data_IF_050349834798
#
_entry.id   IF_050349834798
#
_cell.length_a   1.000
_cell.length_b   1.000
_cell.length_c   1.000
_cell.angle_alpha   90.00
_cell.angle_beta   90.00
_cell.angle_gamma   90.00
#
_symmetry.space_group_name_H-M   'P 1'
#
loop_
_entity.id
_entity.type
_entity.pdbx_description
1 polymer ?
#
# COMPACT_ATOMS: atom_id res chain seq x y z
N UNK A 1 -28.81 4.33 -49.21
CA UNK A 1 -27.76 2.42 -49.19
C UNK A 1 -26.77 2.88 -48.58
N UNK A 2 -25.95 2.94 -47.93
CA UNK A 2 -25.93 1.79 -46.66
C UNK A 2 -25.48 0.50 -47.39
N UNK A 3 -24.36 0.41 -47.30
CA UNK A 3 -23.88 -1.00 -47.47
C UNK A 3 -22.69 -1.24 -46.34
N UNK A 4 -22.84 -2.30 -46.36
CA UNK A 4 -22.35 -2.76 -44.54
C UNK A 4 -21.16 -4.03 -44.74
N UNK A 5 -19.61 -3.75 -44.16
CA UNK A 5 -19.07 -4.94 -43.69
C UNK A 5 -17.86 -4.76 -43.10
N UNK A 6 -17.76 -5.06 -42.00
CA UNK A 6 -16.98 -6.01 -41.20
C UNK A 6 -15.83 -6.49 -41.56
N UNK A 7 -14.34 -6.96 -40.98
CA UNK A 7 -14.48 -7.63 -39.64
C UNK A 7 -12.79 -7.83 -39.60
N UNK A 8 -12.12 -7.63 -37.89
CA UNK A 8 -11.14 -8.15 -37.37
C UNK A 8 -10.22 -8.27 -37.15
N UNK A 9 -9.30 -7.95 -36.26
CA UNK A 9 -7.95 -9.02 -36.10
C UNK A 9 -6.96 -7.55 -35.01
N UNK A 10 -7.11 -7.90 -33.62
CA UNK A 10 -6.35 -8.42 -32.63
C UNK A 10 -4.90 -8.00 -32.47
N UNK A 11 -4.70 -7.86 -31.51
CA UNK A 11 -3.19 -8.22 -30.92
C UNK A 11 -1.93 -6.92 -31.35
N UNK A 12 -1.85 -6.15 -30.19
CA UNK A 12 0.05 -5.94 -29.62
C UNK A 12 0.08 -5.49 -28.43
N UNK A 13 -0.18 -6.69 -27.76
CA UNK A 13 0.35 -7.08 -26.01
C UNK A 13 2.25 -6.37 -26.69
N UNK A 14 2.32 -5.33 -25.95
CA UNK A 14 3.60 -4.74 -25.89
C UNK A 14 4.50 -4.87 -24.41
N UNK A 15 4.76 -6.20 -24.04
CA UNK A 15 5.47 -5.91 -22.65
C UNK A 15 6.69 -5.38 -23.02
N UNK A 16 6.78 -3.93 -22.76
CA UNK A 16 8.43 -3.28 -21.86
C UNK A 16 9.26 -3.91 -20.98
N UNK A 17 9.18 -4.57 -20.74
CA UNK A 17 10.50 -4.41 -19.02
C UNK A 17 11.31 -4.16 -19.13
N UNK A 18 12.38 -3.55 -18.72
CA UNK A 18 13.72 -3.09 -17.84
C UNK A 18 14.14 -1.91 -18.73
N UNK A 19 14.95 -1.51 -18.06
CA UNK A 19 16.00 -1.18 -16.95
C UNK A 19 16.00 0.12 -16.38
N UNK A 20 16.34 0.01 -14.98
CA UNK A 20 17.31 0.83 -13.56
C UNK A 20 16.75 2.11 -13.48
N UNK A 21 16.35 1.98 -12.46
CA UNK A 21 16.76 3.43 -11.11
C UNK A 21 15.90 4.03 -10.74
N UNK A 22 15.41 4.34 -9.53
CA UNK A 22 14.02 5.62 -8.95
C UNK A 22 13.27 5.49 -9.33
N UNK A 23 12.27 4.20 -8.77
CA UNK A 23 11.17 4.35 -8.23
C UNK A 23 11.31 5.85 -7.36
N UNK A 24 11.23 6.84 -7.86
CA UNK A 24 10.57 8.25 -7.30
C UNK A 24 9.27 7.70 -6.51
N UNK A 25 9.18 7.53 -5.38
CA UNK A 25 7.94 8.21 -4.29
C UNK A 25 6.78 8.78 -5.41
N UNK A 26 6.18 8.39 -5.97
CA UNK A 26 5.09 9.26 -6.54
C UNK A 26 4.36 9.30 -5.61
N UNK A 27 4.58 11.00 -4.71
CA UNK A 27 4.00 11.06 -3.32
C UNK A 27 2.38 10.69 -4.17
N UNK A 28 1.90 9.86 -3.25
CA UNK A 28 -0.04 9.82 -3.40
C UNK A 28 -0.65 10.77 -2.71
N UNK A 29 -1.35 11.67 -4.43
CA UNK A 29 -1.99 12.43 -3.45
C UNK A 29 -3.53 11.56 -3.52
N UNK A 30 -4.48 12.24 -2.17
CA UNK A 30 -5.63 11.27 -2.52
C UNK A 30 -6.66 11.55 -3.21
N UNK A 31 -6.36 11.08 -4.64
CA UNK A 31 -6.76 11.24 -5.80
C UNK A 31 -8.54 11.13 -5.62
N UNK A 32 -9.29 11.84 -6.30
CA UNK A 32 -11.07 11.32 -6.44
C UNK A 32 -10.79 10.48 -7.36
N UNK A 33 -10.88 8.92 -6.35
CA UNK A 33 -11.06 8.41 -7.20
C UNK A 33 -11.94 7.05 -6.08
N UNK A 34 -10.85 7.29 -4.97
CA UNK A 34 -11.02 5.62 -3.62
C UNK A 34 -11.18 6.54 -2.23
N UNK A 35 -11.39 6.34 -1.24
CA UNK A 35 -11.95 6.70 0.06
C UNK A 35 -10.26 6.12 0.32
N UNK A 36 -9.63 6.79 1.18
CA UNK A 36 -8.55 6.20 1.50
C UNK A 36 -7.83 7.07 2.40
N UNK A 37 -6.82 6.21 3.29
CA UNK A 37 -6.48 6.48 5.00
C UNK A 37 -4.79 6.48 4.78
N UNK A 38 -4.05 7.31 5.76
CA UNK A 38 -2.69 6.89 6.19
C UNK A 38 -2.63 5.80 7.23
N UNK A 39 -1.89 5.16 7.09
CA UNK A 39 -1.65 3.76 8.41
C UNK A 39 -0.50 3.99 9.34
N UNK A 40 -0.94 4.63 10.96
CA UNK A 40 -0.18 4.77 11.72
C UNK A 40 0.35 3.03 12.64
N UNK A 41 1.45 2.93 12.53
CA UNK A 41 2.20 1.41 13.39
C UNK A 41 2.69 1.96 14.68
N UNK A 42 2.17 1.62 15.78
CA UNK A 42 2.67 2.07 17.25
C UNK A 42 3.24 0.64 17.58
N UNK A 43 4.92 0.83 18.09
CA UNK A 43 5.62 -0.32 18.55
C UNK A 43 5.61 -0.45 19.94
N UNK A 44 4.53 -0.87 20.72
CA UNK A 44 5.11 -1.28 22.60
C UNK A 44 5.64 -2.03 22.78
N UNK A 45 6.48 -3.01 21.86
CA UNK A 45 7.33 -3.84 22.17
C UNK A 45 8.76 -2.94 22.76
N UNK A 46 9.68 -3.72 23.36
CA UNK A 46 10.89 -2.98 23.70
C UNK A 46 12.12 -3.48 22.45
N UNK A 47 11.71 -4.07 21.36
CA UNK A 47 13.30 -4.03 19.99
C UNK A 47 11.91 -2.69 19.21
N UNK A 48 13.18 -2.60 18.22
CA UNK A 48 13.05 -1.66 16.82
C UNK A 48 11.71 -2.68 16.14
N UNK A 49 11.08 -1.84 15.59
CA UNK A 49 9.81 -2.87 14.57
C UNK A 49 10.46 -1.74 13.41
N UNK A 50 11.05 -2.81 12.49
CA UNK A 50 10.67 -2.96 10.67
C UNK A 50 9.52 -3.09 10.23
N UNK A 51 8.37 -2.47 9.29
CA UNK A 51 7.34 -3.24 8.97
C UNK A 51 7.15 -2.58 7.50
N UNK A 52 6.36 -3.09 6.99
CA UNK A 52 5.79 -2.47 5.47
C UNK A 52 4.35 -2.90 5.23
N UNK A 53 3.38 -2.25 4.44
CA UNK A 53 2.46 -2.82 4.29
C UNK A 53 1.98 -2.91 2.84
N UNK A 54 1.31 -4.27 2.47
CA UNK A 54 1.06 -4.39 0.79
C UNK A 54 -0.71 -4.54 1.05
N UNK A 55 -1.32 -3.85 -0.29
CA UNK A 55 -2.65 -3.95 -0.47
C UNK A 55 -3.38 -2.92 -1.20
N UNK A 56 -4.92 -2.66 -1.43
CA UNK A 56 -5.04 -1.85 -1.77
C UNK A 56 -5.13 -0.58 -2.03
N UNK A 57 -4.43 0.44 -2.97
CA UNK A 57 -4.10 1.99 -2.57
C UNK A 57 -5.28 3.19 -3.10
N UNK A 58 -4.89 4.19 -2.74
CA UNK A 58 -6.07 5.03 -3.38
C UNK A 58 -6.79 4.92 -4.85
N UNK A 59 -5.81 4.60 -5.75
CA UNK A 59 -5.81 4.20 -7.10
C UNK A 59 -6.36 3.18 -7.32
N UNK A 60 -7.06 2.30 -6.31
CA UNK A 60 -7.42 0.74 -6.38
C UNK A 60 -6.59 0.19 -6.93
N UNK A 61 -5.00 -0.28 -6.98
CA UNK A 61 -4.09 -0.87 -7.23
C UNK A 61 -3.25 -1.78 -5.87
N UNK A 62 -3.23 -2.94 -6.14
CA UNK A 62 -2.34 -3.58 -5.21
C UNK A 62 -0.57 -3.20 -4.95
N UNK A 63 -0.77 -2.66 -4.16
CA UNK A 63 0.85 -2.10 -4.27
C UNK A 63 1.45 -2.35 -2.63
N UNK A 64 2.85 -1.69 -2.81
CA UNK A 64 3.51 -1.99 -1.54
C UNK A 64 4.06 -0.96 -0.95
N UNK A 65 4.60 -0.65 0.13
CA UNK A 65 5.08 0.41 0.82
C UNK A 65 6.31 0.39 0.93
N UNK A 66 7.25 1.45 1.02
CA UNK A 66 8.69 1.51 1.68
C UNK A 66 8.82 0.87 3.07
N UNK A 67 9.80 0.11 3.54
CA UNK A 67 9.82 -0.40 5.08
C UNK A 67 10.13 1.29 5.79
N UNK A 68 9.26 1.00 6.78
CA UNK A 68 9.63 2.13 7.81
C UNK A 68 10.40 1.38 9.34
N UNK A 69 10.42 2.31 10.12
CA UNK A 69 11.18 2.08 11.29
C UNK A 69 10.44 2.59 12.27
N UNK A 70 9.72 1.76 13.31
CA UNK A 70 9.32 2.35 14.69
C UNK A 70 10.42 2.23 15.97
N UNK A 71 10.86 2.65 16.52
CA UNK A 71 11.43 2.81 17.86
C UNK A 71 10.78 2.24 18.67
N UNK A 72 11.21 1.45 20.35
CA UNK A 72 10.88 0.66 21.09
C UNK A 72 9.83 1.90 22.01
N UNK A 73 8.46 2.09 21.77
CA UNK A 73 7.43 2.34 22.78
C UNK A 73 7.10 4.07 21.71
N UNK A 74 7.36 3.97 20.62
CA UNK A 74 6.88 4.87 19.34
C UNK A 74 6.17 4.33 17.91
N UNK A 75 5.45 5.69 17.57
CA UNK A 75 4.61 5.11 16.40
C UNK A 75 5.44 5.91 15.12
N UNK A 76 5.25 4.75 14.01
CA UNK A 76 5.66 5.71 12.57
C UNK A 76 4.43 5.85 11.88
N UNK A 77 4.12 6.93 11.53
CA UNK A 77 3.32 7.01 10.28
C UNK A 77 3.85 7.29 8.45
N UNK A 78 2.84 6.24 7.74
CA UNK A 78 3.34 5.90 6.84
C UNK A 78 2.97 7.21 5.22
N UNK A 79 4.02 8.33 5.69
CA UNK A 79 3.09 9.81 5.38
C UNK A 79 3.44 9.18 3.47
N UNK A 80 2.82 10.23 3.16
CA UNK A 80 2.63 10.06 1.29
C UNK A 80 2.17 8.86 0.87
N UNK A 81 1.59 7.76 1.74
CA UNK A 81 0.90 5.92 1.05
C UNK A 81 -0.02 5.95 1.80
N UNK A 82 -1.21 6.01 1.09
CA UNK A 82 -2.60 5.84 0.94
C UNK A 82 -3.31 4.52 0.79
N UNK A 83 -3.59 3.64 1.76
CA UNK A 83 -4.59 2.59 1.84
C UNK A 83 -6.32 2.79 1.93
N UNK A 84 -6.67 2.19 0.62
CA UNK A 84 -8.21 1.81 0.56
C UNK A 84 -8.98 1.75 2.00
N UNK A 85 -9.88 2.47 2.29
CA UNK A 85 -10.86 2.35 3.29
C UNK A 85 -11.95 0.82 3.02
N UNK A 86 -12.28 0.28 4.07
CA UNK A 86 -13.66 -0.28 4.70
C UNK A 86 -12.62 -1.93 3.39
N UNK A 87 -11.24 -2.10 3.27
CA UNK A 87 -10.44 -3.16 2.78
C UNK A 87 -9.27 -3.84 3.89
N UNK A 88 -8.45 -4.75 3.41
CA UNK A 88 -8.05 -5.56 4.35
C UNK A 88 -6.61 -5.48 3.58
N UNK A 89 -5.12 -5.40 4.80
CA UNK A 89 -3.95 -4.56 3.57
C UNK A 89 -3.14 -5.83 4.43
N UNK A 90 -2.15 -6.60 4.20
CA UNK A 90 -1.37 -7.12 4.81
C UNK A 90 -0.34 -6.33 5.27
N UNK A 91 -0.13 -6.52 6.87
CA UNK A 91 1.07 -5.75 7.37
C UNK A 91 2.25 -6.76 7.60
N UNK A 92 3.19 -6.32 7.04
CA UNK A 92 4.36 -7.47 7.46
C UNK A 92 5.64 -6.61 8.05
N UNK A 93 5.74 -6.95 8.91
CA UNK A 93 6.79 -6.87 10.33
C UNK A 93 7.56 -7.74 10.99
N UNK A 94 9.09 -7.11 10.91
CA UNK A 94 10.34 -8.12 11.94
C UNK A 94 10.84 -6.89 13.11
N UNK A 95 10.43 -7.39 14.31
CA UNK A 95 11.12 -7.48 15.82
C UNK A 95 12.51 -7.29 15.55
N UNK A 96 13.77 -6.50 16.12
CA UNK A 96 14.98 -6.96 15.94
C UNK A 96 15.71 -7.26 14.88
N UNK A 97 16.04 -8.45 15.16
CA UNK A 97 17.08 -9.56 14.22
C UNK A 97 16.15 -10.70 13.53
N UNK A 98 14.99 -10.63 13.95
CA UNK A 98 13.54 -11.84 13.89
C UNK A 98 13.74 -12.25 12.53
N UNK A 99 12.69 -12.88 12.28
CA UNK A 99 12.18 -13.25 10.84
C UNK A 99 10.94 -12.31 10.55
N UNK A 100 10.79 -11.99 9.18
CA UNK A 100 9.73 -10.77 8.55
C UNK A 100 8.08 -12.10 8.52
N UNK A 101 7.35 -11.53 9.93
CA UNK A 101 6.15 -12.21 9.62
C UNK A 101 4.62 -11.18 9.24
N UNK A 102 3.72 -11.53 8.69
CA UNK A 102 2.68 -11.00 8.22
C UNK A 102 1.51 -10.62 8.78
N UNK A 103 0.76 -10.27 8.96
CA UNK A 103 -1.21 -10.49 9.55
C UNK A 103 -1.42 -9.51 8.81
N UNK A 104 -3.11 -10.29 8.23
CA UNK A 104 -3.81 -9.34 7.62
C UNK A 104 -4.25 -8.30 8.60
N UNK A 105 -4.38 -6.79 8.42
CA UNK A 105 -5.40 -6.21 9.07
C UNK A 105 -6.28 -5.42 8.50
N UNK A 106 -7.10 -4.57 8.95
CA UNK A 106 -8.38 -4.18 8.25
C UNK A 106 -8.32 -2.46 8.68
N UNK A 107 -8.70 -1.90 7.59
CA UNK A 107 -8.40 -0.23 7.45
C UNK A 107 -10.11 0.22 7.55
N UNK A 108 -10.75 0.54 8.71
CA UNK A 108 -11.76 1.00 8.76
C UNK A 108 -12.20 1.87 7.56
N UNK A 109 -13.65 1.91 7.84
CA UNK A 109 -14.40 3.03 6.75
C UNK A 109 -14.38 4.09 8.24
N UNK A 110 -13.45 4.72 8.34
CA UNK A 110 -13.45 6.09 9.32
C UNK A 110 -13.37 7.48 8.10
N UNK A 111 -14.01 8.43 9.16
CA UNK A 111 -13.73 10.16 8.54
C UNK A 111 -12.48 10.67 8.74
N UNK A 112 -11.78 9.83 9.44
CA UNK A 112 -10.58 10.10 9.79
C UNK A 112 -9.21 10.07 8.91
N UNK A 113 -8.25 10.69 8.50
CA UNK A 113 -6.93 10.52 7.79
C UNK A 113 -5.95 9.51 7.90
N UNK A 114 -5.63 9.15 9.08
CA UNK A 114 -5.44 8.16 9.56
C UNK A 114 -5.97 6.98 10.69
N UNK A 115 -5.27 5.79 9.98
CA UNK A 115 -6.13 4.42 11.08
C UNK A 115 -4.51 3.82 12.11
N UNK A 116 -4.55 3.67 13.44
CA UNK A 116 -3.71 2.80 14.08
C UNK A 116 -3.79 1.65 14.22
N UNK A 117 -2.09 0.70 14.24
CA UNK A 117 -2.21 -0.52 14.31
C UNK A 117 -1.35 -0.75 15.36
N UNK A 118 -1.82 -1.01 16.80
CA UNK A 118 -0.85 -0.94 17.40
C UNK A 118 -0.04 -3.03 17.84
N UNK A 119 0.98 -2.71 17.71
CA UNK A 119 2.22 -4.03 17.05
C UNK A 119 2.86 -4.48 18.81
N UNK A 120 2.95 -5.61 19.24
CA UNK A 120 3.59 -6.13 20.46
C UNK A 120 4.90 -7.35 20.28
#
# INVERSE_FOLDING_TARGET
MRDIKRKFAVTALTAAAVLGGLALPTTASAADGVPAIQITVCNDSNSNLRFWVRGYNQHNEWDDSPIWDAYPHTCATMWDYWWKKNSSVELHSQFGSGAWTWKQKYVPNTKGRTTTFHMS
#
